data_IF_151579571177
#
_entry.id   IF_151579571177
#
_cell.length_a   1.000
_cell.length_b   1.000
_cell.length_c   1.000
_cell.angle_alpha   90.00
_cell.angle_beta   90.00
_cell.angle_gamma   90.00
#
_symmetry.space_group_name_H-M   'P 1'
#
loop_
_entity.id
_entity.type
_entity.pdbx_description
1 polymer ?
#
# COMPACT_ATOMS: atom_id res chain seq x y z
N UNK A 1 14.44 -7.61 6.78
CA UNK A 1 13.57 -7.58 6.96
C UNK A 1 12.40 -6.33 6.27
N UNK A 2 11.76 -6.78 5.41
CA UNK A 2 11.20 -6.03 4.19
C UNK A 2 9.91 -6.81 3.48
N UNK A 3 8.94 -7.70 3.80
CA UNK A 3 8.14 -8.09 3.35
C UNK A 3 6.25 -7.59 3.95
N UNK A 4 6.57 -7.03 5.22
CA UNK A 4 4.98 -6.62 5.76
C UNK A 4 5.68 -4.95 5.67
N UNK A 5 5.62 -4.25 5.08
CA UNK A 5 5.44 -2.66 5.52
C UNK A 5 4.42 -2.67 6.28
N UNK A 6 3.88 -2.77 7.22
CA UNK A 6 3.10 -2.71 8.62
C UNK A 6 1.65 -1.92 7.86
N UNK A 7 0.67 -3.13 6.80
CA UNK A 7 0.02 -2.18 5.89
C UNK A 7 -0.73 -1.30 6.83
N UNK A 8 -1.56 -1.99 8.04
CA UNK A 8 -2.59 -1.37 9.27
C UNK A 8 -1.62 -0.15 9.83
N UNK A 9 -0.38 0.22 9.88
CA UNK A 9 0.71 1.50 10.56
C UNK A 9 0.10 2.57 9.60
N UNK A 10 0.43 1.79 7.77
CA UNK A 10 0.52 3.08 6.89
C UNK A 10 -0.73 3.67 6.73
N UNK A 11 -1.79 2.51 6.75
CA UNK A 11 -3.17 3.06 6.53
C UNK A 11 -3.55 4.14 7.79
N UNK A 12 -3.50 3.81 9.07
CA UNK A 12 -3.65 4.49 10.11
C UNK A 12 -2.74 5.46 10.43
N UNK A 13 -1.18 5.75 10.05
CA UNK A 13 -0.82 6.71 9.88
C UNK A 13 -1.30 7.82 8.83
N UNK A 14 -1.74 7.38 7.65
CA UNK A 14 -3.06 8.43 6.85
C UNK A 14 -4.32 8.19 6.96
N UNK A 15 -4.47 8.20 8.52
CA UNK A 15 -5.82 8.32 8.85
C UNK A 15 -6.72 7.97 8.12
N UNK A 16 -6.56 6.45 7.71
CA UNK A 16 -7.96 5.49 7.00
C UNK A 16 -8.77 4.87 8.33
N UNK A 17 -10.46 4.65 7.99
CA UNK A 17 -11.02 4.43 8.95
C UNK A 17 -10.44 2.82 9.47
N UNK A 18 -10.74 2.53 10.68
CA UNK A 18 -10.34 1.50 11.07
C UNK A 18 -11.19 -0.05 10.28
N UNK A 19 -12.40 0.59 9.93
CA UNK A 19 -13.24 -0.59 9.36
C UNK A 19 -12.29 -0.92 7.68
N UNK A 20 -12.34 0.37 7.00
CA UNK A 20 -11.79 0.12 5.92
C UNK A 20 -10.43 -0.42 5.93
N UNK A 21 -9.06 0.30 6.89
CA UNK A 21 -8.24 -0.63 7.30
C UNK A 21 -8.34 -1.69 7.77
N UNK A 22 -9.50 -2.88 8.53
CA UNK A 22 -9.79 -3.92 8.71
C UNK A 22 -9.73 -4.72 7.17
N UNK A 23 -10.55 -3.84 6.27
CA UNK A 23 -10.97 -4.67 5.16
C UNK A 23 -10.00 -4.86 4.05
N UNK A 24 -8.91 -3.52 4.09
CA UNK A 24 -7.73 -4.07 3.64
C UNK A 24 -6.64 -4.70 3.52
N UNK A 25 -6.49 -4.97 5.17
CA UNK A 25 -5.77 -5.77 5.89
C UNK A 25 -6.08 -7.26 5.72
N UNK A 26 -7.51 -7.56 5.85
CA UNK A 26 -7.98 -8.87 5.21
C UNK A 26 -7.95 -9.02 3.37
N UNK A 27 -8.20 -8.17 2.81
CA UNK A 27 -7.69 -8.49 1.61
C UNK A 27 -6.38 -8.91 0.95
N UNK A 28 -5.23 -7.79 1.33
CA UNK A 28 -4.01 -8.48 1.10
C UNK A 28 -3.51 -10.22 1.76
N UNK A 29 -4.10 -10.13 3.22
CA UNK A 29 -4.01 -11.59 3.58
C UNK A 29 -4.63 -12.58 2.88
N UNK A 30 -5.42 -12.24 2.00
CA UNK A 30 -6.38 -13.48 1.32
C UNK A 30 -5.23 -13.39 -0.18
N UNK A 31 -5.34 -12.34 -0.46
CA UNK A 31 -4.69 -12.11 -2.14
C UNK A 31 -3.42 -11.63 -2.51
N UNK A 32 -2.56 -11.91 -1.33
CA UNK A 32 -1.37 -10.87 -1.28
C UNK A 32 -1.62 -9.40 -1.65
N UNK A 33 -0.42 -8.41 -1.32
CA UNK A 33 -0.25 -7.25 -1.51
C UNK A 33 0.23 -6.78 -2.82
N UNK A 34 -0.64 -5.69 -3.21
CA UNK A 34 -0.58 -5.23 -4.27
C UNK A 34 -1.25 -3.65 -4.25
N UNK A 35 -0.29 -2.73 -4.37
CA UNK A 35 0.17 -1.36 -4.10
C UNK A 35 -0.87 -0.62 -4.92
N UNK A 36 -1.13 -0.50 -6.13
CA UNK A 36 -1.67 -0.03 -7.30
C UNK A 36 -3.73 -0.44 -6.66
N UNK A 37 -3.81 -1.97 -7.06
CA UNK A 37 -5.47 -2.50 -6.35
C UNK A 37 -5.86 -1.54 -5.14
N UNK A 38 -4.54 -1.48 -4.04
CA UNK A 38 -4.84 -0.80 -2.60
C UNK A 38 -5.36 1.00 -2.70
N UNK A 39 -4.38 1.59 -3.69
CA UNK A 39 -4.67 2.52 -3.64
C UNK A 39 -6.18 3.10 -4.66
N UNK A 40 -6.26 2.20 -5.77
CA UNK A 40 -7.56 2.15 -6.54
C UNK A 40 -8.68 1.96 -4.92
N UNK A 41 -8.39 1.46 -4.62
CA UNK A 41 -10.12 0.97 -3.51
C UNK A 41 -9.87 2.62 -2.43
N UNK A 42 -9.07 2.81 -2.14
CA UNK A 42 -8.75 3.72 -1.48
C UNK A 42 -9.08 4.98 -1.96
N UNK A 43 -8.65 5.16 -3.44
CA UNK A 43 -9.42 6.54 -3.68
C UNK A 43 -10.78 6.11 -4.06
N UNK A 44 -11.55 5.23 -4.76
CA UNK A 44 -12.88 5.09 -4.43
C UNK A 44 -13.48 5.34 -3.41
N UNK A 45 -13.16 4.86 -2.03
CA UNK A 45 -13.80 5.28 -0.93
C UNK A 45 -13.53 6.82 -0.44
N UNK A 46 -12.61 7.72 -1.22
CA UNK A 46 -12.48 9.17 -1.24
C UNK A 46 -11.28 9.52 0.09
N UNK A 47 -9.97 8.04 -0.02
CA UNK A 47 -8.79 8.64 0.67
C UNK A 47 -7.87 9.02 -0.75
N UNK A 48 -6.41 9.52 -0.09
CA UNK A 48 -5.48 9.34 -0.97
C UNK A 48 -4.86 8.44 -1.36
N UNK A 49 -4.00 8.81 -2.46
CA UNK A 49 -2.95 7.46 -2.95
C UNK A 49 -2.30 6.99 -1.57
N UNK A 50 -1.54 6.14 -0.84
CA UNK A 50 -0.75 5.98 0.24
C UNK A 50 0.55 5.20 0.15
N UNK A 51 0.03 3.99 -1.23
CA UNK A 51 1.46 2.77 -1.75
C UNK A 51 1.73 3.18 -2.44
N UNK A 52 1.68 4.09 -3.08
CA UNK A 52 2.18 4.60 -4.93
C UNK A 52 3.61 4.70 -4.62
N UNK A 53 3.92 5.88 -3.72
CA UNK A 53 5.53 6.25 -3.50
C UNK A 53 6.37 4.66 -3.34
N UNK A 54 5.78 3.88 -2.82
CA UNK A 54 6.63 2.51 -2.49
C UNK A 54 7.02 1.92 -3.58
N UNK A 55 6.14 2.13 -4.81
CA UNK A 55 6.42 1.34 -5.77
C UNK A 55 7.25 2.30 -6.81
N UNK A 56 7.15 3.47 -6.94
CA UNK A 56 8.18 4.06 -7.57
C UNK A 56 9.75 4.16 -6.95
N UNK A 57 9.87 3.86 -5.52
CA UNK A 57 11.54 3.84 -4.80
C UNK A 57 11.51 2.53 -5.07
N UNK A 58 10.61 1.68 -4.92
CA UNK A 58 11.27 0.16 -5.74
C UNK A 58 11.75 0.24 -7.44
N UNK A 59 11.38 0.96 -7.88
CA UNK A 59 11.61 1.22 -9.59
C UNK A 59 12.91 2.28 -10.05
N UNK A 60 12.96 3.12 -8.79
CA UNK A 60 14.83 4.10 -9.04
C UNK A 60 15.63 3.50 -8.25
N UNK A 61 15.22 2.10 -7.29
CA UNK A 61 16.47 0.81 -6.71
C UNK A 61 16.67 0.07 -8.19
N UNK A 62 16.10 -0.41 -8.60
CA UNK A 62 16.21 -1.63 -9.46
C UNK A 62 16.27 -0.54 -11.01
N UNK A 63 16.07 0.38 -11.21
CA UNK A 63 16.63 1.30 -12.83
C UNK A 63 18.20 1.67 -12.52
N UNK A 64 18.92 2.01 -11.02
CA UNK A 64 20.11 2.27 -10.73
C UNK A 64 20.74 0.96 -10.56
N UNK A 65 20.88 -0.42 -10.61
CA UNK A 65 21.47 -1.65 -10.58
C UNK A 65 21.90 -1.99 -12.27
N UNK A 66 21.00 -0.97 -12.80
CA UNK A 66 21.64 -1.70 -14.48
C UNK A 66 22.39 -0.64 -15.48
N UNK A 67 22.20 0.78 -14.72
CA UNK A 67 23.11 1.73 -15.32
C UNK A 67 24.43 1.97 -15.18
#
# INVERSE_FOLDING_TARGET
MQKDLNIELELRENYVDSDVTESIVRYVHAHGFDANNIDELLLELGYDEIFKEAEEDYNLINDNIIA
#
